data_IF_595200243145
#
_entry.id   IF_595200243145
#
_cell.length_a   1.000
_cell.length_b   1.000
_cell.length_c   1.000
_cell.angle_alpha   90.00
_cell.angle_beta   90.00
_cell.angle_gamma   90.00
#
_symmetry.space_group_name_H-M   'P 1'
#
loop_
_entity.id
_entity.type
_entity.pdbx_description
1 polymer ?
#
# COMPACT_ATOMS: atom_id res chain seq x y z
N UNK A 1 3.75 17.06 -14.19
CA UNK A 1 3.50 16.87 -13.80
C UNK A 1 3.92 17.20 -12.16
N UNK A 2 3.54 16.40 -10.98
CA UNK A 2 3.80 17.36 -10.35
C UNK A 2 4.77 16.16 -9.84
N UNK A 3 6.13 16.44 -9.17
CA UNK A 3 6.52 15.80 -8.64
C UNK A 3 6.82 15.69 -7.16
N UNK A 4 6.07 16.10 -6.71
CA UNK A 4 6.04 16.33 -5.31
C UNK A 4 4.65 15.95 -5.11
N UNK A 5 4.30 14.39 -4.08
CA UNK A 5 2.69 13.89 -3.80
C UNK A 5 3.32 14.09 -2.29
N UNK A 6 2.00 14.34 -2.25
CA UNK A 6 1.65 14.62 -0.33
C UNK A 6 -0.14 13.59 -0.64
N UNK A 7 -0.14 13.46 0.67
CA UNK A 7 -1.09 12.83 0.97
C UNK A 7 -2.36 13.01 0.53
N UNK A 8 -2.57 14.43 0.62
CA UNK A 8 -3.91 15.21 0.25
C UNK A 8 -4.39 15.27 -1.17
N UNK A 9 -2.65 15.38 -1.91
CA UNK A 9 -3.12 14.66 -3.38
C UNK A 9 -3.02 14.04 -4.18
N UNK A 10 -3.44 12.96 -3.03
CA UNK A 10 -3.72 11.65 -4.05
C UNK A 10 -5.25 11.30 -4.34
N UNK A 11 -5.36 10.20 -5.49
CA UNK A 11 -6.50 10.02 -5.10
C UNK A 11 -7.02 9.19 -4.11
N UNK A 12 -8.75 9.59 -4.10
CA UNK A 12 -9.28 8.92 -3.11
C UNK A 12 -8.63 7.06 -2.53
N UNK A 13 -8.79 6.21 -4.03
CA UNK A 13 -8.35 5.01 -3.42
C UNK A 13 -6.58 5.03 -2.55
N UNK A 14 -5.65 5.60 -3.23
CA UNK A 14 -4.19 5.79 -2.66
C UNK A 14 -4.42 6.54 -1.63
N UNK A 15 -5.32 7.46 -1.42
CA UNK A 15 -5.08 7.95 0.14
C UNK A 15 -5.43 7.14 0.93
N UNK A 16 -6.32 6.27 0.71
CA UNK A 16 -7.37 4.92 1.79
C UNK A 16 -6.26 3.74 1.71
N UNK A 17 -5.25 3.58 0.50
CA UNK A 17 -4.27 2.36 0.75
C UNK A 17 -3.29 3.29 2.08
N UNK A 18 -2.84 4.42 1.60
CA UNK A 18 -1.54 5.33 2.59
C UNK A 18 -2.28 4.99 4.15
N UNK A 19 -3.45 5.59 4.51
CA UNK A 19 -3.57 5.69 5.64
C UNK A 19 -4.53 4.25 6.43
N UNK A 20 -4.54 3.46 5.48
CA UNK A 20 -4.72 1.82 6.17
C UNK A 20 -3.34 1.42 6.85
N UNK A 21 -2.20 1.94 5.74
CA UNK A 21 -0.85 1.58 5.86
C UNK A 21 -0.66 1.71 7.29
N UNK A 22 -0.95 2.96 7.29
CA UNK A 22 -0.54 3.99 8.73
C UNK A 22 -1.01 3.50 10.08
N UNK A 23 -2.60 2.84 9.75
CA UNK A 23 -3.32 2.38 10.94
C UNK A 23 -2.83 1.09 11.10
N UNK A 24 -2.49 0.02 10.44
CA UNK A 24 -1.83 -0.89 10.26
C UNK A 24 -0.61 -0.81 11.27
N UNK A 25 0.41 -0.39 10.70
CA UNK A 25 1.87 -0.25 11.60
C UNK A 25 2.28 -1.68 10.84
N UNK A 26 2.02 -2.40 11.52
CA UNK A 26 2.78 -4.14 11.21
C UNK A 26 1.51 -5.13 10.60
N UNK A 27 1.87 -5.32 9.77
CA UNK A 27 1.32 -6.64 9.18
C UNK A 27 1.09 -6.76 7.39
N UNK A 28 0.36 -6.70 7.00
CA UNK A 28 -0.02 -7.37 5.30
C UNK A 28 -1.31 -6.83 4.89
N UNK A 29 -1.41 -6.32 3.56
CA UNK A 29 -2.34 -6.68 2.83
C UNK A 29 -2.36 -7.47 2.01
N UNK A 30 -3.49 -8.03 2.02
CA UNK A 30 -3.73 -9.49 0.52
C UNK A 30 -4.69 -9.40 0.06
N UNK A 31 -4.45 -9.49 -1.21
CA UNK A 31 -5.33 -9.58 -2.41
C UNK A 31 -5.95 -8.73 -2.77
N UNK A 32 -4.87 -7.30 -3.27
CA UNK A 32 -5.79 -6.25 -3.38
C UNK A 32 -5.89 -6.48 -4.72
N UNK A 33 -7.03 -5.81 -5.25
CA UNK A 33 -7.33 -5.39 -6.89
C UNK A 33 -6.35 -4.25 -7.23
N UNK A 34 -6.35 -4.36 -8.25
CA UNK A 34 -5.46 -2.89 -9.04
C UNK A 34 -6.49 -2.66 -10.66
N UNK A 35 -6.91 -1.55 -10.93
CA UNK A 35 -7.64 -1.42 -11.84
C UNK A 35 -6.96 -0.17 -12.17
N UNK A 36 -7.31 0.05 -13.61
CA UNK A 36 -7.05 1.28 -14.03
C UNK A 36 -5.36 1.89 -13.30
N UNK A 37 -4.77 1.33 -12.76
CA UNK A 37 -3.65 2.05 -11.87
C UNK A 37 -3.94 2.28 -10.43
N UNK A 38 -5.44 1.75 -9.78
CA UNK A 38 -5.32 2.33 -8.55
C UNK A 38 -6.13 0.84 -7.72
N UNK A 39 -5.55 1.28 -6.35
CA UNK A 39 -6.01 0.20 -5.61
C UNK A 39 -7.24 -0.11 -5.34
N UNK A 40 -7.86 -0.87 -5.54
CA UNK A 40 -9.36 -0.99 -5.09
C UNK A 40 -9.67 -2.36 -3.87
N UNK A 41 -10.31 -1.78 -2.83
CA UNK A 41 -10.12 -2.81 -1.80
C UNK A 41 -11.97 -3.22 -2.11
N UNK A 42 -11.72 -4.53 -1.98
CA UNK A 42 -13.44 -5.11 -2.30
C UNK A 42 -13.46 -6.37 -1.15
N UNK A 43 -13.88 -6.94 -1.37
CA UNK A 43 -14.33 -8.23 -0.66
C UNK A 43 -13.19 -9.93 -0.35
N UNK A 44 -12.19 -9.54 -1.09
CA UNK A 44 -11.38 -10.29 -0.57
C UNK A 44 -9.68 -9.45 -0.08
N UNK A 45 -10.56 -8.67 -0.39
CA UNK A 45 -9.19 -8.37 0.31
C UNK A 45 -9.15 -8.08 1.48
N UNK A 46 -7.71 -8.61 2.26
CA UNK A 46 -7.83 -9.00 3.60
C UNK A 46 -6.76 -8.44 4.35
N UNK A 47 -6.80 -7.69 5.35
CA UNK A 47 -5.73 -7.03 5.90
C UNK A 47 -5.27 -7.88 7.32
N UNK A 48 -4.40 -8.11 7.58
CA UNK A 48 -3.82 -8.91 8.83
C UNK A 48 -2.90 -8.14 9.55
N UNK A 49 -3.46 -8.09 10.71
CA UNK A 49 -2.29 -6.71 11.40
C UNK A 49 -1.56 -8.13 12.07
N UNK A 50 -0.79 -7.83 12.35
CA UNK A 50 0.50 -8.52 13.41
C UNK A 50 0.66 -7.39 14.53
N UNK A 51 -0.12 -8.00 15.59
CA UNK A 51 0.16 -7.48 17.14
C UNK A 51 1.64 -8.14 18.17
N UNK A 52 2.35 -7.28 18.78
CA UNK A 52 3.34 -7.56 19.32
C UNK A 52 2.27 -8.09 20.88
N UNK A 53 3.07 -9.27 21.42
CA UNK A 53 2.22 -9.00 22.40
C UNK A 53 3.00 -8.65 23.70
N UNK A 54 2.30 -7.83 24.25
CA UNK A 54 3.58 -6.89 25.00
C UNK A 54 4.36 -5.61 24.70
N UNK A 55 4.01 -5.42 23.58
CA UNK A 55 4.72 -4.26 23.27
C UNK A 55 3.82 -3.00 22.47
N UNK A 56 4.21 -2.03 22.09
CA UNK A 56 3.45 -0.89 21.36
C UNK A 56 2.96 -1.63 20.14
N UNK A 57 1.64 -1.28 19.79
CA UNK A 57 1.08 -1.77 18.05
C UNK A 57 0.39 -0.47 17.71
N UNK A 58 0.11 0.51 18.17
CA UNK A 58 -0.44 1.79 17.11
C UNK A 58 0.76 2.26 16.32
N UNK A 59 -0.46 3.32 15.71
CA UNK A 59 0.26 3.85 14.52
C UNK A 59 1.20 5.21 15.04
N UNK A 60 2.64 5.46 14.53
CA UNK A 60 2.95 6.48 14.91
C UNK A 60 2.43 7.34 14.90
N UNK A 61 2.70 8.04 16.05
CA UNK A 61 2.06 9.84 15.52
C UNK A 61 2.40 10.63 14.48
N UNK A 62 3.96 10.66 13.97
CA UNK A 62 4.38 11.24 12.81
C UNK A 62 4.20 11.01 11.56
N UNK A 63 3.42 9.73 11.51
CA UNK A 63 3.10 8.94 10.42
C UNK A 63 1.10 9.54 10.01
N UNK A 64 0.64 10.24 11.61
CA UNK A 64 -0.83 10.55 10.58
C UNK A 64 -1.00 11.98 10.65
N UNK A 65 0.51 12.34 10.64
CA UNK A 65 0.00 14.18 10.24
C UNK A 65 -0.69 13.97 8.16
N UNK A 66 -1.14 14.86 8.61
CA UNK A 66 -1.38 15.08 7.08
C UNK A 66 -0.86 15.96 6.56
N UNK A 67 -1.05 16.16 5.25
CA UNK A 67 -0.09 16.95 4.25
C UNK A 67 1.51 16.81 4.43
N UNK A 68 2.12 16.00 4.84
CA UNK A 68 3.70 15.51 4.30
C UNK A 68 3.98 15.03 3.34
N UNK A 69 5.02 15.36 2.57
CA UNK A 69 5.78 14.43 1.86
C UNK A 69 5.69 13.09 1.90
N UNK A 70 5.00 11.40 0.93
CA UNK A 70 5.23 10.50 1.13
C UNK A 70 6.61 10.32 1.33
N UNK A 71 6.82 9.16 1.94
CA UNK A 71 7.86 8.54 2.34
C UNK A 71 8.80 7.80 0.81
N UNK A 72 9.47 7.72 0.64
CA UNK A 72 10.43 7.14 -0.48
C UNK A 72 9.37 5.44 -0.83
N UNK A 73 9.52 4.77 0.43
CA UNK A 73 8.78 3.54 -0.15
C UNK A 73 7.42 3.68 -0.75
N UNK A 74 6.71 4.68 0.01
CA UNK A 74 5.09 4.80 -0.29
C UNK A 74 5.12 5.08 -1.93
N UNK A 75 6.16 6.09 -2.10
CA UNK A 75 5.79 6.89 -3.44
C UNK A 75 6.37 5.38 -4.17
N UNK A 76 7.79 4.75 -4.19
CA UNK A 76 7.36 3.67 -4.87
C UNK A 76 6.51 2.83 -4.86
N UNK A 77 5.55 2.11 -3.82
CA UNK A 77 4.60 1.29 -3.67
C UNK A 77 3.06 2.15 -4.77
N UNK A 78 3.33 2.96 -4.83
CA UNK A 78 2.10 4.14 -5.75
C UNK A 78 2.30 3.73 -7.50
N UNK A 79 3.79 4.27 -7.72
CA UNK A 79 4.04 3.94 -8.80
C UNK A 79 4.17 2.35 -9.42
N UNK A 80 4.45 1.35 -8.35
CA UNK A 80 4.39 0.24 -8.73
C UNK A 80 2.72 -0.30 -9.27
N UNK A 81 2.01 0.43 -8.40
CA UNK A 81 0.87 -0.05 -8.74
C UNK A 81 -0.15 0.68 -10.00
N UNK A 82 0.69 2.07 -10.35
CA UNK A 82 0.30 2.09 -11.32
C UNK A 82 0.53 1.76 -12.20
N UNK A 83 1.74 1.41 -12.58
CA UNK A 83 2.73 0.65 -13.63
C UNK A 83 2.01 -0.75 -14.23
N UNK A 84 1.50 -1.52 -12.76
CA UNK A 84 0.45 -2.31 -13.04
C UNK A 84 -0.55 -2.61 -13.49
N UNK A 85 -1.39 -1.36 -13.36
CA UNK A 85 -2.33 -0.91 -14.22
C UNK A 85 -3.49 -1.93 -14.05
N UNK A 86 -3.70 -3.10 -13.94
CA UNK A 86 -4.95 -4.01 -14.42
C UNK A 86 -4.51 -5.40 -13.35
N UNK A 87 -4.62 -6.11 -12.25
CA UNK A 87 -3.96 -7.32 -11.48
C UNK A 87 -4.74 -7.23 -10.22
N UNK A 88 -3.43 -8.16 -9.60
CA UNK A 88 -4.10 -8.24 -8.15
C UNK A 88 -2.89 -8.38 -7.53
N UNK A 89 -2.44 -7.13 -6.71
CA UNK A 89 -1.27 -7.91 -5.73
C UNK A 89 -1.57 -8.58 -4.57
N UNK A 90 -0.70 -9.90 -4.73
CA UNK A 90 -0.86 -10.70 -3.39
C UNK A 90 -0.69 -9.96 -2.29
N UNK A 91 0.36 -9.59 -1.92
CA UNK A 91 0.57 -8.91 -0.64
C UNK A 91 1.56 -7.50 -0.38
N UNK A 92 0.97 -6.75 0.21
CA UNK A 92 1.98 -5.48 0.87
C UNK A 92 2.26 -5.84 2.47
N UNK A 93 3.33 -6.21 2.42
CA UNK A 93 4.04 -6.09 3.62
C UNK A 93 4.44 -4.59 4.11
N UNK A 94 3.98 -4.26 5.24
CA UNK A 94 3.85 -3.27 5.98
C UNK A 94 4.53 -3.19 7.56
N UNK A 95 5.56 -2.33 7.55
CA UNK A 95 6.49 -2.14 8.68
C UNK A 95 6.59 -0.67 8.97
N UNK A 96 5.99 -0.51 10.28
CA UNK A 96 6.08 0.95 10.58
C UNK A 96 5.20 2.03 9.72
N UNK A 97 4.19 1.44 9.73
CA UNK A 97 2.84 2.03 8.52
C UNK A 97 3.72 2.19 7.18
N UNK A 98 4.88 1.82 6.84
CA UNK A 98 5.13 1.74 5.79
C UNK A 98 5.20 0.91 4.92
N UNK A 99 5.54 0.80 3.41
CA UNK A 99 5.28 -0.39 2.73
C UNK A 99 6.42 -1.00 2.75
N UNK A 100 6.57 -2.37 3.07
CA UNK A 100 7.81 -2.80 3.30
C UNK A 100 8.87 -3.79 1.53
N UNK A 101 7.30 -4.51 1.47
CA UNK A 101 7.72 -4.86 -0.07
C UNK A 101 6.22 -5.68 -0.59
N UNK A 102 6.11 -5.63 -1.69
CA UNK A 102 4.77 -6.02 -2.42
C UNK A 102 5.06 -7.42 -3.50
N UNK A 103 4.26 -7.94 -3.48
CA UNK A 103 4.42 -9.25 -4.37
C UNK A 103 2.90 -9.31 -5.06
N UNK A 104 3.31 -9.92 -6.22
CA UNK A 104 2.68 -9.98 -7.34
C UNK A 104 2.89 -11.03 -8.24
N UNK A 105 1.65 -11.47 -8.73
CA UNK A 105 1.99 -12.72 -9.54
C UNK A 105 2.62 -12.01 -11.31
N UNK A 106 3.27 -12.70 -11.48
CA UNK A 106 3.93 -12.55 -12.64
C UNK A 106 3.22 -13.64 -13.83
N UNK A 107 2.61 -12.96 -14.00
CA UNK A 107 1.11 -13.58 -15.05
C UNK A 107 2.21 -14.53 -16.19
N UNK A 108 1.56 -15.81 -16.22
CA UNK A 108 1.99 -16.33 -17.18
C UNK A 108 2.45 -15.94 -18.65
N UNK A 109 2.25 -14.90 -19.22
CA UNK A 109 2.59 -14.14 -19.95
C UNK A 109 4.21 -14.38 -20.24
N UNK A 110 4.93 -14.37 -18.81
CA UNK A 110 6.06 -14.52 -19.28
C UNK A 110 6.47 -15.29 -19.93
N UNK A 111 5.58 -16.50 -20.01
CA UNK A 111 6.04 -17.48 -20.81
C UNK A 111 5.34 -17.59 -22.14
N UNK A 112 6.07 -16.85 -21.84
CA UNK A 112 5.44 -17.36 -23.25
C UNK A 112 5.73 -16.85 -23.61
N UNK A 113 5.61 -16.65 -23.06
CA UNK A 113 6.52 -16.69 -23.23
C UNK A 113 5.37 -17.19 -23.95
#
# INVERSE_FOLDING_TARGET
>A
MNERTTKSSLSNSYRQLVELMHRLNFGRIEDLLVRGGEPIFDPATKVVQKLKIGGENGPRPELSSEDFLLKRQTQELLEAIADLGEGTVLAIEVKHGLPFSMEIEMAGRHRNG
#
